data_IF_892249212277
#
_entry.id   IF_892249212277
#
_cell.length_a   1.000
_cell.length_b   1.000
_cell.length_c   1.000
_cell.angle_alpha   90.00
_cell.angle_beta   90.00
_cell.angle_gamma   90.00
#
_symmetry.space_group_name_H-M   'P 1'
#
loop_
_entity.id
_entity.type
_entity.pdbx_description
1 polymer ?
#
# COMPACT_ATOMS: atom_id res chain seq x y z
N UNK A 1 10.39 -42.44 -16.94
CA UNK A 1 9.68 -41.62 -16.15
C UNK A 1 9.59 -40.29 -17.04
N UNK A 2 10.62 -39.93 -17.69
CA UNK A 2 11.12 -38.46 -18.65
C UNK A 2 10.61 -39.11 -20.61
N UNK A 3 9.65 -40.08 -20.84
CA UNK A 3 9.48 -40.75 -22.06
C UNK A 3 8.39 -40.56 -22.67
N UNK A 4 7.81 -39.60 -21.97
CA UNK A 4 6.00 -39.27 -22.13
C UNK A 4 6.05 -38.02 -22.07
N UNK A 5 6.83 -36.85 -21.96
CA UNK A 5 6.57 -35.43 -21.72
C UNK A 5 8.21 -34.52 -22.17
N UNK A 6 7.83 -34.06 -23.27
CA UNK A 6 8.30 -33.64 -24.34
C UNK A 6 8.73 -32.09 -23.05
N UNK A 7 10.41 -32.09 -22.96
CA UNK A 7 10.46 -31.27 -21.91
C UNK A 7 10.77 -29.52 -22.66
N UNK A 8 10.75 -29.52 -23.97
CA UNK A 8 10.48 -28.15 -24.77
C UNK A 8 9.14 -27.63 -24.30
N UNK A 9 8.15 -28.45 -24.87
CA UNK A 9 7.11 -28.09 -24.60
C UNK A 9 6.27 -27.96 -22.77
N UNK A 10 6.86 -28.72 -22.59
CA UNK A 10 6.80 -28.39 -20.99
C UNK A 10 7.34 -27.10 -20.58
N UNK A 11 8.73 -26.69 -21.44
CA UNK A 11 9.22 -25.15 -20.60
C UNK A 11 8.10 -24.10 -21.79
N UNK A 12 7.69 -23.92 -22.56
CA UNK A 12 7.03 -23.30 -23.28
C UNK A 12 5.90 -23.08 -22.78
N UNK A 13 5.22 -24.08 -22.26
CA UNK A 13 3.80 -23.92 -21.53
C UNK A 13 4.22 -23.03 -20.32
N UNK A 14 5.46 -23.32 -19.25
CA UNK A 14 5.22 -23.23 -18.31
C UNK A 14 5.90 -21.17 -18.04
N UNK A 15 6.54 -21.11 -19.52
CA UNK A 15 6.81 -19.63 -19.27
C UNK A 15 5.27 -18.92 -19.97
N UNK A 16 4.52 -19.47 -20.47
CA UNK A 16 3.22 -18.98 -20.92
C UNK A 16 2.81 -19.03 -19.82
N UNK A 17 2.46 -19.70 -18.65
CA UNK A 17 1.82 -19.64 -17.15
C UNK A 17 2.04 -18.68 -16.47
N UNK A 18 3.24 -18.45 -16.43
CA UNK A 18 4.20 -16.96 -15.83
C UNK A 18 4.00 -16.14 -16.41
N UNK A 19 3.50 -16.12 -17.75
CA UNK A 19 3.46 -14.44 -18.35
C UNK A 19 2.06 -14.40 -18.09
N UNK A 20 0.90 -14.80 -18.19
CA UNK A 20 -0.68 -14.66 -17.74
C UNK A 20 -0.45 -14.61 -15.94
N UNK A 21 0.05 -15.17 -14.98
CA UNK A 21 0.51 -14.43 -14.00
C UNK A 21 0.57 -13.32 -13.75
N UNK A 22 1.60 -12.93 -14.46
CA UNK A 22 1.98 -11.33 -14.55
C UNK A 22 1.11 -10.39 -14.88
N UNK A 23 0.61 -11.04 -16.17
CA UNK A 23 -0.66 -9.58 -16.34
C UNK A 23 -1.99 -9.31 -15.95
N UNK A 24 -2.19 -10.67 -15.68
CA UNK A 24 -3.16 -10.89 -14.42
C UNK A 24 -3.21 -9.95 -13.23
N UNK A 25 -1.94 -10.02 -12.78
CA UNK A 25 -1.48 -9.06 -11.51
C UNK A 25 -2.27 -8.96 -10.29
N UNK A 26 -1.57 -9.00 -9.44
CA UNK A 26 -1.58 -9.34 -8.28
C UNK A 26 -2.98 -7.97 -7.62
N UNK A 27 -3.94 -8.26 -7.20
CA UNK A 27 -4.78 -7.48 -6.47
C UNK A 27 -4.30 -6.64 -5.40
N UNK A 28 -4.03 -5.10 -5.84
CA UNK A 28 -3.65 -4.03 -4.82
C UNK A 28 -4.23 -4.60 -3.58
N UNK A 29 -4.29 -4.64 -2.49
CA UNK A 29 -4.59 -4.66 -1.06
C UNK A 29 -4.88 -3.40 -0.74
N UNK A 30 -5.84 -2.31 -0.60
CA UNK A 30 -6.47 -1.22 -0.03
C UNK A 30 -5.82 -1.31 1.52
N UNK A 31 -4.58 -0.88 2.08
CA UNK A 31 -4.87 -0.97 3.81
C UNK A 31 -5.06 0.32 4.03
N UNK A 32 -5.87 0.55 4.66
CA UNK A 32 -6.52 1.12 5.30
C UNK A 32 -5.44 1.80 6.75
N UNK A 33 -4.81 2.82 6.72
CA UNK A 33 -3.43 2.84 7.81
C UNK A 33 -4.32 4.45 8.21
N UNK A 34 -4.06 4.00 9.38
CA UNK A 34 -4.39 5.75 10.55
C UNK A 34 -3.04 6.13 10.20
N UNK A 35 -2.84 7.86 10.44
CA UNK A 35 -1.43 8.75 10.36
C UNK A 35 -0.94 8.53 11.79
N UNK A 36 -0.03 7.35 12.18
CA UNK A 36 0.32 7.49 13.39
C UNK A 36 1.69 8.67 13.56
N UNK A 37 1.94 9.31 14.26
CA UNK A 37 3.05 10.67 14.33
C UNK A 37 4.03 9.62 13.94
N UNK A 38 4.34 8.48 14.18
CA UNK A 38 5.81 7.84 13.36
C UNK A 38 5.75 7.40 11.98
N UNK A 39 4.26 7.46 11.39
CA UNK A 39 4.39 6.44 10.15
C UNK A 39 3.96 8.19 8.96
N UNK A 40 3.62 8.84 9.66
CA UNK A 40 3.21 9.69 8.78
C UNK A 40 4.19 10.59 7.87
N UNK A 41 5.47 10.08 8.06
CA UNK A 41 6.59 10.35 7.12
C UNK A 41 6.53 10.15 6.59
N UNK A 42 6.31 8.77 5.95
CA UNK A 42 6.70 7.51 4.93
C UNK A 42 5.84 6.96 3.71
N UNK A 43 4.47 7.40 4.35
CA UNK A 43 3.08 7.23 3.59
C UNK A 43 2.72 7.99 3.05
N UNK A 44 2.18 8.42 1.53
CA UNK A 44 1.25 8.96 0.89
C UNK A 44 -0.27 8.46 1.31
N UNK A 45 -0.99 9.43 1.61
CA UNK A 45 -2.47 9.20 1.73
C UNK A 45 -2.98 9.66 1.04
N UNK A 46 -4.31 8.69 -0.07
CA UNK A 46 -5.28 8.80 -0.54
C UNK A 46 -6.24 9.06 -0.16
N UNK A 47 -7.09 10.38 -0.12
CA UNK A 47 -8.45 10.64 0.25
C UNK A 47 -9.63 10.10 -0.73
N UNK A 48 -10.74 10.08 -0.83
CA UNK A 48 -11.87 9.52 -1.48
C UNK A 48 -12.22 10.66 -2.67
N UNK A 49 -11.54 11.47 -2.84
CA UNK A 49 -11.39 12.56 -3.90
C UNK A 49 -10.21 12.25 -5.03
N UNK A 50 -9.44 11.32 -4.55
CA UNK A 50 -8.00 10.94 -5.66
C UNK A 50 -6.89 11.87 -5.07
N UNK A 51 -6.85 12.38 -4.44
CA UNK A 51 -5.82 13.11 -3.90
C UNK A 51 -4.73 12.38 -3.38
N UNK A 52 -3.63 12.71 -3.39
CA UNK A 52 -2.62 12.20 -2.81
C UNK A 52 -1.70 13.13 -2.21
N UNK A 53 -1.78 13.09 -0.46
CA UNK A 53 -1.58 13.94 0.65
C UNK A 53 -0.32 13.31 0.92
N UNK A 54 1.13 14.08 1.93
CA UNK A 54 1.44 13.68 2.64
C UNK A 54 1.52 14.83 4.08
N UNK A 55 1.35 13.80 5.08
CA UNK A 55 0.90 14.46 6.57
C UNK A 55 2.50 15.08 7.02
N UNK A 56 2.40 16.17 7.21
CA UNK A 56 3.83 16.27 7.93
C UNK A 56 3.67 17.18 9.89
N UNK A 57 3.63 16.40 10.56
CA UNK A 57 3.60 16.58 11.85
C UNK A 57 4.16 17.84 12.33
N UNK A 58 4.34 19.06 13.33
CA UNK A 58 5.28 19.77 13.62
C UNK A 58 5.42 19.59 15.01
N UNK A 59 6.23 19.24 16.16
CA UNK A 59 6.55 18.87 17.24
C UNK A 59 6.49 20.36 17.78
N UNK A 60 5.53 20.66 18.48
CA UNK A 60 5.26 22.29 19.64
C UNK A 60 5.23 21.77 20.54
N UNK A 61 5.66 23.20 21.62
CA UNK A 61 5.66 22.68 23.09
C UNK A 61 3.77 22.20 23.74
N UNK A 62 4.07 21.64 23.70
CA UNK A 62 2.52 21.84 24.53
C UNK A 62 2.06 22.79 25.59
N UNK A 63 1.00 23.90 25.07
CA UNK A 63 0.40 24.88 25.51
C UNK A 63 0.05 24.16 27.37
N UNK A 64 0.29 25.52 28.18
CA UNK A 64 0.04 24.88 29.91
C UNK A 64 -1.65 25.18 29.62
N UNK A 65 -2.63 25.68 28.60
CA UNK A 65 -4.43 25.94 28.86
C UNK A 65 -4.46 25.04 27.94
N UNK A 66 -5.10 24.04 28.35
CA UNK A 66 -5.93 22.71 28.09
C UNK A 66 -6.83 23.20 26.87
N UNK A 67 -7.54 24.60 26.77
CA UNK A 67 -8.62 25.01 25.82
C UNK A 67 -7.79 24.99 24.49
N UNK A 68 -6.63 25.48 24.21
CA UNK A 68 -5.54 25.67 22.86
C UNK A 68 -5.88 23.82 22.32
N UNK A 69 -5.71 22.52 22.65
CA UNK A 69 -6.08 21.86 22.50
C UNK A 69 -6.89 21.73 21.07
N UNK A 70 -6.99 21.70 20.05
CA UNK A 70 -7.84 21.19 19.24
C UNK A 70 -8.29 19.68 18.90
N UNK A 71 -9.29 18.78 19.13
CA UNK A 71 -9.60 17.85 18.87
C UNK A 71 -10.20 17.64 17.83
N UNK A 72 -9.52 16.75 16.43
CA UNK A 72 -10.01 16.88 15.68
C UNK A 72 -11.07 15.92 15.80
N UNK A 73 -12.55 15.67 15.68
CA UNK A 73 -13.11 14.18 15.38
C UNK A 73 -12.94 13.36 14.05
N UNK A 74 -12.94 12.05 14.59
CA UNK A 74 -12.95 11.24 13.50
C UNK A 74 -13.91 11.57 12.30
N UNK A 75 -13.93 11.81 11.45
CA UNK A 75 -14.51 11.89 10.04
C UNK A 75 -14.81 10.92 8.65
#
# INVERSE_FOLDING_TARGET
>A
MFEYISFRVFFISFLLGLFFLYILGTQNKIVYVYPTLTNSTNILFKDKAGQYFRFKSKEVECPDDLSTIKQIPIQ
#
